data_IF_796537644825
#
_entry.id   IF_796537644825
#
_cell.length_a   1.000
_cell.length_b   1.000
_cell.length_c   1.000
_cell.angle_alpha   90.00
_cell.angle_beta   90.00
_cell.angle_gamma   90.00
#
_symmetry.space_group_name_H-M   'P 1'
#
loop_
_entity.id
_entity.type
_entity.pdbx_description
1 polymer ?
#
# COMPACT_ATOMS: atom_id res chain seq x y z
N UNK A 1 4.56 10.57 4.54
CA UNK A 1 3.59 9.27 4.99
C UNK A 1 3.87 8.35 3.04
N UNK A 2 4.05 7.51 2.38
CA UNK A 2 4.34 6.46 1.53
C UNK A 2 2.94 6.27 1.01
N UNK A 3 2.14 6.54 -0.09
CA UNK A 3 0.85 6.02 -0.71
C UNK A 3 1.47 5.67 -2.32
N UNK A 4 0.83 3.73 -1.83
CA UNK A 4 1.62 3.12 -3.21
C UNK A 4 -0.23 2.88 -3.83
N UNK A 5 -0.66 3.18 -4.81
CA UNK A 5 -1.98 2.60 -5.67
C UNK A 5 -1.82 1.86 -6.91
N UNK A 6 -1.88 0.39 -6.67
CA UNK A 6 -2.40 -0.56 -7.48
C UNK A 6 -3.00 -0.33 -8.84
N UNK A 7 -3.71 0.79 -8.80
CA UNK A 7 -4.71 1.26 -10.15
C UNK A 7 -5.56 2.71 -9.69
N UNK A 8 -6.40 3.12 -11.12
CA UNK A 8 -7.39 4.34 -10.30
C UNK A 8 -7.94 3.99 -9.63
N UNK A 9 -8.87 3.18 -9.26
CA UNK A 9 -9.70 2.55 -8.18
C UNK A 9 -8.75 2.98 -6.83
N UNK A 10 -7.67 2.18 -6.64
CA UNK A 10 -7.34 2.35 -5.08
C UNK A 10 -6.03 3.66 -5.22
N UNK A 11 -6.53 4.55 -6.54
CA UNK A 11 -5.74 6.18 -6.34
C UNK A 11 -7.07 7.25 -5.93
N UNK A 12 -8.01 6.33 -5.99
CA UNK A 12 -9.05 7.15 -5.07
C UNK A 12 -9.06 6.96 -3.77
N UNK A 13 -9.43 5.59 -3.85
CA UNK A 13 -8.99 5.33 -2.28
C UNK A 13 -7.64 5.85 -1.41
N UNK A 14 -6.67 6.46 -2.11
CA UNK A 14 -5.77 6.77 -1.65
C UNK A 14 -5.76 8.21 -1.34
N UNK A 15 -6.64 8.86 -2.45
CA UNK A 15 -7.14 10.41 -2.11
C UNK A 15 -7.63 10.45 -1.36
N UNK A 16 -9.01 9.40 -0.92
CA UNK A 16 -9.46 10.04 0.28
C UNK A 16 -8.77 9.70 1.47
N UNK A 17 -7.76 9.17 1.49
CA UNK A 17 -6.84 8.45 2.69
C UNK A 17 -5.79 10.30 2.94
N UNK A 18 -5.39 10.32 2.35
CA UNK A 18 -4.53 11.59 1.75
C UNK A 18 -5.07 13.07 2.41
N UNK A 19 -6.21 13.17 2.58
CA UNK A 19 -7.01 14.22 2.68
C UNK A 19 -7.42 13.96 4.39
N UNK A 20 -8.13 13.06 4.58
CA UNK A 20 -8.37 12.89 6.02
C UNK A 20 -7.10 12.93 7.08
N UNK A 21 -5.83 12.19 6.05
CA UNK A 21 -4.22 12.58 6.71
C UNK A 21 -3.99 14.42 6.72
N UNK A 22 -4.19 14.33 6.06
CA UNK A 22 -3.46 15.71 6.32
C UNK A 22 -5.09 16.91 6.69
N UNK A 23 -5.86 16.50 6.94
CA UNK A 23 -6.46 16.72 8.51
C UNK A 23 -6.04 16.88 9.89
N UNK A 24 -5.53 15.58 10.08
CA UNK A 24 -5.10 15.38 11.08
C UNK A 24 -3.32 15.47 11.35
N UNK A 25 -3.03 15.86 10.71
CA UNK A 25 -1.41 16.35 10.24
C UNK A 25 -1.02 16.91 9.04
N UNK A 26 -1.65 18.39 8.92
CA UNK A 26 -1.51 19.48 7.84
C UNK A 26 0.60 19.48 7.38
N UNK A 27 0.99 19.34 8.63
CA UNK A 27 2.89 19.36 8.00
C UNK A 27 3.37 17.72 7.38
N UNK A 28 2.46 17.05 7.22
CA UNK A 28 3.29 15.70 7.07
C UNK A 28 3.15 15.70 5.03
N UNK A 29 4.48 15.40 5.02
CA UNK A 29 4.84 15.32 3.52
C UNK A 29 4.34 14.00 3.13
N UNK A 30 3.77 13.96 2.24
CA UNK A 30 3.00 12.86 1.57
C UNK A 30 3.68 12.85 0.19
N UNK A 31 3.56 11.82 -0.35
CA UNK A 31 4.00 10.99 -1.48
C UNK A 31 2.84 10.25 -1.93
N UNK A 32 2.55 9.78 -3.38
CA UNK A 32 2.11 9.00 -3.85
C UNK A 32 2.63 8.39 -5.06
N UNK A 33 2.47 7.11 -5.22
CA UNK A 33 3.05 6.11 -6.38
C UNK A 33 1.84 5.59 -7.46
N UNK A 34 2.23 5.39 -8.14
CA UNK A 34 1.16 4.01 -8.77
C UNK A 34 2.05 2.94 -10.26
N UNK A 35 2.09 1.89 -10.22
CA UNK A 35 2.57 1.34 -11.30
C UNK A 35 1.73 1.18 -12.05
N UNK A 36 0.36 1.08 -11.77
CA UNK A 36 -0.31 0.66 -13.14
C UNK A 36 -0.67 1.54 -14.67
N UNK A 37 -0.58 1.37 -15.89
CA UNK A 37 -0.57 2.17 -17.12
C UNK A 37 -2.51 3.04 -17.15
N UNK A 38 -3.47 1.95 -16.35
CA UNK A 38 -4.64 2.70 -16.30
C UNK A 38 -4.51 4.15 -15.24
N UNK A 39 -3.94 4.87 -14.53
CA UNK A 39 -3.29 6.07 -14.10
C UNK A 39 -2.56 6.88 -15.11
N UNK A 40 -3.36 7.71 -15.58
CA UNK A 40 -2.79 8.87 -16.02
C UNK A 40 -2.23 10.01 -15.67
N UNK A 41 -0.98 10.30 -16.34
CA UNK A 41 -0.14 11.10 -15.84
C UNK A 41 -0.81 12.58 -14.79
N UNK A 42 -1.90 12.88 -15.69
CA UNK A 42 -2.86 14.04 -15.17
C UNK A 42 -3.45 13.67 -14.12
N UNK A 43 -4.17 12.15 -13.18
CA UNK A 43 -4.64 12.07 -12.44
C UNK A 43 -3.72 11.89 -11.44
N UNK A 44 -2.47 11.33 -11.87
CA UNK A 44 -1.35 11.38 -10.88
C UNK A 44 -0.79 12.34 -10.18
N UNK A 45 -0.61 13.49 -11.11
CA UNK A 45 -0.26 15.15 -10.90
C UNK A 45 -1.49 15.72 -9.99
N UNK A 46 -2.60 15.46 -10.11
CA UNK A 46 -3.80 16.15 -9.67
C UNK A 46 -3.94 15.50 -8.02
N UNK A 47 -3.07 14.55 -7.66
CA UNK A 47 -3.24 13.88 -6.65
C UNK A 47 -2.44 14.46 -5.45
N UNK A 48 -3.36 15.16 -4.42
CA UNK A 48 -2.99 15.81 -3.01
C UNK A 48 -1.82 15.26 -2.57
N UNK A 49 -0.83 15.41 -2.83
CA UNK A 49 0.93 14.78 -2.25
C UNK A 49 1.39 15.62 -2.73
N UNK A 50 2.44 16.04 -1.86
CA UNK A 50 4.18 16.84 -1.81
C UNK A 50 4.87 16.30 -3.13
N UNK A 51 4.59 15.32 -3.65
CA UNK A 51 5.47 14.46 -4.73
C UNK A 51 4.82 13.59 -5.47
N UNK A 52 4.67 12.78 -6.19
CA UNK A 52 4.04 11.90 -7.09
C UNK A 52 4.87 11.19 -8.10
N UNK A 53 4.89 9.88 -8.15
CA UNK A 53 5.73 9.70 -9.17
C UNK A 53 5.04 7.85 -10.12
N UNK A 54 5.86 7.53 -11.28
CA UNK A 54 5.27 6.07 -11.47
C UNK A 54 6.35 5.21 -10.56
N UNK A 55 6.31 3.92 -9.84
CA UNK A 55 6.81 3.08 -8.64
C UNK A 55 7.94 2.28 -10.00
N UNK A 56 9.44 2.69 -9.61
CA UNK A 56 10.11 1.86 -10.55
C UNK A 56 9.86 0.37 -10.63
N UNK A 57 10.56 -0.37 -11.32
CA UNK A 57 10.72 -1.75 -11.24
C UNK A 57 11.38 -1.97 -10.20
N UNK A 58 11.27 -3.27 -10.04
CA UNK A 58 11.30 -3.75 -8.23
C UNK A 58 12.99 -4.43 -8.08
N UNK A 59 14.02 -3.72 -8.13
CA UNK A 59 15.15 -2.99 -7.98
C UNK A 59 15.80 -2.80 -6.68
N UNK A 60 16.23 -3.65 -5.73
CA UNK A 60 16.65 -3.41 -4.20
C UNK A 60 17.20 -1.54 -4.36
N UNK A 61 18.53 -1.41 -5.19
CA UNK A 61 18.97 -0.04 -5.32
C UNK A 61 17.99 1.13 -5.71
N UNK A 62 16.81 0.77 -6.64
CA UNK A 62 15.54 2.14 -7.02
C UNK A 62 15.06 2.62 -5.53
N UNK A 63 14.39 1.45 -4.50
CA UNK A 63 13.81 1.77 -3.03
C UNK A 63 15.05 2.19 -2.39
N UNK A 64 15.87 1.47 -2.22
CA UNK A 64 17.02 2.11 -1.14
C UNK A 64 17.25 3.92 -1.62
N UNK A 65 17.24 4.25 -2.80
CA UNK A 65 17.48 5.40 -2.82
C UNK A 65 16.01 6.34 -2.79
N UNK A 66 14.66 6.04 -2.96
CA UNK A 66 13.47 6.19 -2.93
C UNK A 66 13.72 6.84 -0.99
N UNK A 67 13.90 5.52 -0.44
CA UNK A 67 13.27 5.64 0.68
C UNK A 67 14.39 6.86 1.88
N UNK A 68 15.66 6.27 1.07
CA UNK A 68 16.85 7.48 1.86
C UNK A 68 17.07 9.04 1.29
N UNK A 69 16.09 8.73 0.22
CA UNK A 69 16.15 10.93 -0.14
C UNK A 69 14.56 11.26 0.86
N UNK A 70 13.27 10.39 0.74
CA UNK A 70 12.01 11.09 0.70
C UNK A 70 11.69 10.38 2.56
N UNK A 71 12.35 9.64 3.28
CA UNK A 71 12.72 9.32 4.64
C UNK A 71 11.08 9.16 5.27
N UNK A 72 10.36 7.97 4.41
CA UNK A 72 8.68 7.75 4.93
C UNK A 72 8.54 7.23 6.28
N UNK A 73 8.35 7.49 7.08
CA UNK A 73 8.33 6.62 7.99
C UNK A 73 7.10 5.40 8.22
N UNK A 74 6.03 5.54 7.18
CA UNK A 74 5.13 4.50 6.92
C UNK A 74 4.94 4.63 5.15
N UNK A 75 4.53 3.08 4.80
CA UNK A 75 4.13 2.67 3.54
C UNK A 75 3.41 2.20 3.75
N UNK A 76 2.11 3.15 2.65
CA UNK A 76 0.87 2.08 2.61
C UNK A 76 0.57 1.36 1.07
N UNK A 77 0.19 0.47 0.74
CA UNK A 77 0.38 -0.26 -0.01
C UNK A 77 -1.23 -0.59 -0.08
N UNK A 78 -1.79 -0.47 -1.29
CA UNK A 78 -3.20 -0.31 -1.84
C UNK A 78 -3.55 -2.17 -2.50
N UNK A 79 -4.44 -2.58 -2.37
CA UNK A 79 -4.72 -3.50 -2.83
C UNK A 79 -3.92 -5.19 -2.80
N UNK A 80 -3.30 -5.29 -3.76
CA UNK A 80 -2.35 -6.47 -3.41
C UNK A 80 -0.88 -6.57 -3.83
N UNK A 81 -0.72 -5.58 -4.48
CA UNK A 81 0.57 -4.63 -5.06
C UNK A 81 1.83 -4.36 -4.27
N UNK A 82 2.28 -5.80 -3.91
CA UNK A 82 2.95 -6.12 -3.16
C UNK A 82 4.38 -6.44 -3.67
N UNK A 83 5.58 -5.31 -3.70
CA UNK A 83 6.52 -5.65 -4.55
C UNK A 83 7.74 -6.17 -3.39
N UNK A 84 8.30 -7.42 -3.52
CA UNK A 84 9.32 -8.03 -2.17
C UNK A 84 10.46 -6.55 -2.14
N UNK A 85 11.31 -6.74 -3.08
CA UNK A 85 12.16 -5.59 -2.53
C UNK A 85 11.77 -3.82 -2.25
N UNK A 86 10.62 -3.60 -2.24
CA UNK A 86 10.04 -2.44 -1.85
C UNK A 86 9.36 -2.88 -0.49
N UNK A 87 9.24 -3.80 0.07
CA UNK A 87 8.79 -4.13 1.32
C UNK A 87 10.11 -4.64 2.57
N UNK A 88 11.31 -5.08 1.52
CA UNK A 88 12.53 -5.15 2.20
C UNK A 88 12.88 -4.19 2.89
N UNK A 89 13.36 -3.06 1.35
CA UNK A 89 13.96 -2.14 1.76
C UNK A 89 13.22 -0.77 2.59
N UNK A 90 11.90 -1.13 2.91
CA UNK A 90 11.07 -0.22 3.59
C UNK A 90 11.60 -0.73 4.86
N UNK A 91 11.64 -1.85 5.47
CA UNK A 91 11.63 -2.45 6.65
C UNK A 91 13.47 -2.12 7.16
N UNK A 92 14.01 -2.58 6.22
CA UNK A 92 15.95 -2.33 6.26
C UNK A 92 15.98 -1.15 6.89
N UNK A 93 14.81 0.17 6.31
CA UNK A 93 15.55 1.65 6.34
C UNK A 93 14.09 2.41 7.23
N UNK A 94 13.87 1.37 7.84
CA UNK A 94 13.25 1.27 9.32
C UNK A 94 11.36 2.38 9.22
N UNK A 95 10.80 2.25 7.84
CA UNK A 95 9.38 2.73 7.76
C UNK A 95 8.77 1.26 7.89
N UNK A 96 7.61 1.50 8.57
CA UNK A 96 6.23 0.95 9.16
C UNK A 96 5.77 0.37 7.76
N UNK A 97 5.69 -0.28 6.79
CA UNK A 97 4.50 -1.51 5.77
C UNK A 97 3.15 -2.01 5.92
N UNK A 98 2.34 -0.94 5.61
CA UNK A 98 1.00 -2.00 5.84
C UNK A 98 -0.07 -2.01 4.72
N UNK A 99 -0.73 -2.80 4.88
CA UNK A 99 -1.37 -3.11 2.89
C UNK A 99 -2.60 -3.18 3.67
N UNK A 100 -2.79 -1.92 2.99
CA UNK A 100 -4.41 -1.19 3.27
C UNK A 100 -5.21 -1.83 1.76
N UNK A 101 -7.25 -1.75 2.07
CA UNK A 101 -7.71 -2.23 1.31
C UNK A 101 -7.63 -3.38 0.44
N UNK A 102 -7.11 -4.68 1.45
CA UNK A 102 -6.56 -5.37 0.83
C UNK A 102 -7.29 -7.10 -0.13
N UNK A 103 -6.87 -6.72 -1.07
CA UNK A 103 -8.07 -7.84 -2.12
C UNK A 103 -7.07 -9.31 -2.04
N UNK A 104 -7.27 -10.44 -2.44
CA UNK A 104 -6.82 -11.19 -2.30
C UNK A 104 -6.55 -11.26 -4.12
N UNK A 105 -5.70 -11.60 -4.48
CA UNK A 105 -5.33 -11.95 -5.84
C UNK A 105 -5.27 -13.55 -6.23
N UNK A 106 -4.88 -14.00 -7.47
CA UNK A 106 -5.07 -15.46 -7.66
C UNK A 106 -3.91 -16.13 -6.63
N UNK A 107 -4.67 -16.48 -6.10
CA UNK A 107 -3.84 -17.87 -5.08
C UNK A 107 -2.39 -18.20 -5.38
N UNK A 108 -1.60 -18.28 -5.34
CA UNK A 108 -0.04 -18.43 -5.60
C UNK A 108 0.01 -19.81 -4.80
N UNK A 109 0.21 -21.02 -5.56
CA UNK A 109 0.93 -22.21 -4.48
C UNK A 109 2.29 -22.68 -5.19
N UNK A 110 2.80 -23.43 -4.17
CA UNK A 110 4.36 -23.88 -3.99
C UNK A 110 5.69 -22.81 -3.77
N UNK A 111 6.09 -22.74 -4.60
CA UNK A 111 7.35 -21.74 -4.07
C UNK A 111 6.59 -20.12 -4.03
N UNK A 112 5.83 -19.80 -4.78
CA UNK A 112 5.73 -18.50 -5.23
C UNK A 112 4.58 -18.33 -3.93
N UNK A 113 3.81 -19.16 -3.16
CA UNK A 113 3.12 -18.88 -2.01
C UNK A 113 4.13 -19.32 -0.88
N UNK A 114 5.30 -19.80 -0.66
CA UNK A 114 6.15 -19.40 0.34
C UNK A 114 6.62 -18.14 0.11
N UNK A 115 7.26 -17.70 -1.04
CA UNK A 115 7.56 -16.47 -1.23
C UNK A 115 6.23 -14.97 -0.67
N UNK A 116 5.42 -15.24 -0.91
CA UNK A 116 4.00 -14.74 -0.69
C UNK A 116 4.13 -14.43 1.02
N UNK A 117 4.41 -15.84 1.39
CA UNK A 117 4.35 -15.65 3.17
C UNK A 117 5.89 -14.97 3.72
N UNK A 118 7.13 -15.33 3.37
CA UNK A 118 7.88 -14.76 3.38
C UNK A 118 8.05 -13.16 3.35
N UNK A 119 8.08 -12.46 2.10
CA UNK A 119 7.06 -11.07 2.04
C UNK A 119 6.68 -10.35 3.08
N UNK A 120 5.34 -11.45 3.55
CA UNK A 120 4.56 -10.39 4.03
C UNK A 120 4.40 -10.78 5.47
N UNK A 121 5.55 -11.63 5.91
CA UNK A 121 6.38 -11.71 7.36
C UNK A 121 6.66 -10.46 7.96
N UNK A 122 7.05 -9.91 6.86
CA UNK A 122 7.89 -8.24 7.23
C UNK A 122 6.64 -7.19 7.12
N UNK A 123 5.39 -6.94 6.80
CA UNK A 123 4.38 -6.24 7.11
C UNK A 123 4.04 -6.17 8.40
N UNK A 124 3.70 -4.88 8.87
CA UNK A 124 3.43 -4.48 10.43
C UNK A 124 1.97 -4.53 10.03
N UNK A 125 1.16 -4.33 9.48
CA UNK A 125 -0.53 -4.83 9.44
C UNK A 125 -0.58 -4.96 8.13
N UNK A 126 -1.96 -5.80 7.66
CA UNK A 126 -2.88 -5.97 7.03
C UNK A 126 -4.62 -5.54 7.41
N UNK A 127 -4.77 -4.93 6.45
CA UNK A 127 -6.37 -4.41 6.16
C UNK A 127 -7.64 -4.83 5.26
N UNK A 128 -7.78 -6.25 5.12
CA UNK A 128 -8.47 -6.54 3.94
C UNK A 128 -9.45 -5.46 3.80
N UNK A 129 -10.26 -5.70 2.75
CA UNK A 129 -11.16 -4.77 2.26
C UNK A 129 -12.49 -5.34 1.98
N UNK A 130 -12.60 -6.42 3.03
CA UNK A 130 -13.76 -7.59 3.41
C UNK A 130 -13.73 -8.49 4.19
N UNK A 131 -14.49 -8.79 4.58
CA UNK A 131 -14.29 -9.98 5.77
C UNK A 131 -13.96 -11.29 5.08
N UNK A 132 -14.67 -11.76 4.26
CA UNK A 132 -14.26 -12.81 3.36
C UNK A 132 -13.01 -12.98 3.02
N UNK A 133 -12.05 -11.96 2.88
CA UNK A 133 -10.54 -12.16 3.01
C UNK A 133 -9.95 -12.00 4.45
N UNK A 134 -10.42 -12.37 5.17
CA UNK A 134 -9.88 -11.96 6.63
C UNK A 134 -9.03 -13.40 6.63
N UNK A 135 -9.69 -14.67 6.60
CA UNK A 135 -8.99 -15.52 7.09
C UNK A 135 -7.51 -16.31 5.90
N UNK A 136 -8.06 -15.68 4.97
CA UNK A 136 -6.82 -16.05 3.91
C UNK A 136 -5.86 -15.20 3.97
N UNK A 137 -5.87 -13.65 4.41
CA UNK A 137 -4.86 -12.53 4.42
C UNK A 137 -4.49 -13.72 6.23
N UNK A 138 -5.22 -14.12 6.80
CA UNK A 138 -4.42 -14.83 8.21
C UNK A 138 -3.82 -15.38 8.51
N UNK A 139 -3.93 -16.62 7.22
CA UNK A 139 -3.35 -17.77 6.45
C UNK A 139 -1.84 -17.16 5.88
N UNK A 140 -1.77 -16.26 5.67
CA UNK A 140 -0.68 -15.58 4.72
C UNK A 140 0.69 -15.19 5.66
N UNK A 141 0.30 -14.57 6.54
CA UNK A 141 1.18 -13.74 7.82
C UNK A 141 1.04 -14.16 8.97
N UNK A 142 2.45 -14.19 9.77
CA UNK A 142 2.40 -14.82 11.35
C UNK A 142 1.79 -14.18 11.98
N UNK A 143 0.87 -14.87 13.32
CA UNK A 143 0.18 -14.14 14.10
C UNK A 143 0.42 -12.97 14.99
N UNK A 144 1.52 -12.51 15.00
CA UNK A 144 2.24 -11.29 15.58
C UNK A 144 1.93 -9.82 14.56
N UNK A 145 1.70 -10.24 13.28
CA UNK A 145 0.85 -9.10 12.23
C UNK A 145 -0.63 -9.03 12.45
N UNK A 146 -0.86 -7.96 12.79
CA UNK A 146 -2.31 -7.57 12.66
C UNK A 146 -3.19 -7.56 11.87
N UNK A 147 -4.12 -8.52 11.77
CA UNK A 147 -5.01 -8.44 10.21
C UNK A 147 -6.32 -7.96 10.94
N UNK A 148 -6.68 -7.05 10.27
CA UNK A 148 -8.49 -6.13 11.14
C UNK A 148 -8.69 -5.76 9.62
N UNK A 149 -10.42 -5.57 9.55
CA UNK A 149 -11.15 -5.45 8.23
C UNK A 149 -11.32 -3.90 8.72
N UNK A 150 -11.38 -3.31 8.38
CA UNK A 150 -11.34 -1.64 9.35
C UNK A 150 -13.00 -1.02 8.22
N UNK A 151 -13.98 -1.91 7.64
CA UNK A 151 -15.06 -1.67 7.02
C UNK A 151 -14.57 -0.91 5.19
N UNK A 152 -15.18 -1.41 4.54
CA UNK A 152 -15.28 -0.98 2.82
C UNK A 152 -15.16 0.63 2.62
N UNK A 153 -14.08 1.34 2.66
CA UNK A 153 -13.62 2.20 1.73
C UNK A 153 -14.49 2.77 0.57
N UNK A 154 -15.20 1.48 -0.36
CA UNK A 154 -16.05 2.19 -1.09
C UNK A 154 -17.24 2.65 -0.78
N UNK A 155 -17.43 2.08 0.34
CA UNK A 155 -19.01 2.57 0.68
C UNK A 155 -19.04 3.92 1.32
N UNK A 156 -18.18 4.31 1.81
CA UNK A 156 -18.09 5.78 2.35
C UNK A 156 -18.21 7.07 1.44
N UNK A 157 -17.42 6.88 0.00
CA UNK A 157 -17.85 7.07 -0.89
C UNK A 157 -19.28 7.66 -1.46
N UNK A 158 -20.16 6.36 -1.45
CA UNK A 158 -21.26 6.67 -1.72
C UNK A 158 -22.48 7.02 -1.08
N UNK A 159 -21.79 7.10 0.22
CA UNK A 159 -22.97 7.80 1.52
C UNK A 159 -22.75 9.19 1.32
N UNK A 160 -21.69 9.83 1.56
CA UNK A 160 -21.58 11.08 0.73
C UNK A 160 -22.24 12.05 -0.05
N UNK A 161 -23.01 11.79 -0.71
CA UNK A 161 -23.65 12.29 -1.70
C UNK A 161 -24.99 12.29 -1.65
#
# INVERSE_FOLDING_TARGET
MWLHAASVGELDQCKALALEFRKYDPSAFLIQSVFSESVRDSQLEAFPADDTFRLPIDFPTNYDWIFSHFQPKVLVLMAWDTWPNLILSAKRLGAKVVLGSAVIGARKRGLMGSLTKAVFSHLDGIFPSHESFYDSFRALVPDNIPVKVLGDTRFDIVLKR
#
